data_IF_180636543265
#
_entry.id   IF_180636543265
#
_cell.length_a   1.000
_cell.length_b   1.000
_cell.length_c   1.000
_cell.angle_alpha   90.00
_cell.angle_beta   90.00
_cell.angle_gamma   90.00
#
_symmetry.space_group_name_H-M   'P 1'
#
loop_
_entity.id
_entity.type
_entity.pdbx_description
1 polymer ?
#
# COMPACT_ATOMS: atom_id res chain seq x y z
N UNK A 1 1.69 14.73 -14.44
CA UNK A 1 1.34 13.36 -14.83
C UNK A 1 2.02 12.96 -14.02
N UNK A 2 2.02 12.07 -12.54
CA UNK A 2 3.01 11.71 -11.75
C UNK A 2 3.33 10.10 -12.13
N UNK A 3 4.29 10.02 -12.32
CA UNK A 3 4.90 8.76 -12.87
C UNK A 3 4.42 7.48 -11.90
N UNK A 4 3.65 6.42 -12.57
CA UNK A 4 3.25 5.44 -11.85
C UNK A 4 5.10 4.82 -11.21
N UNK A 5 4.60 4.33 -9.72
CA UNK A 5 5.97 4.06 -8.59
C UNK A 5 6.36 2.68 -9.46
N UNK A 6 7.54 2.67 -9.63
CA UNK A 6 8.13 1.50 -10.28
C UNK A 6 7.96 0.71 -8.94
N UNK A 7 7.60 -1.06 -9.61
CA UNK A 7 7.74 -2.16 -8.49
C UNK A 7 8.35 -1.90 -6.89
N UNK A 8 8.00 -2.29 -6.14
CA UNK A 8 8.90 -2.63 -5.01
C UNK A 8 10.51 -3.20 -5.03
N UNK A 9 10.74 -4.07 -6.00
CA UNK A 9 11.79 -4.74 -6.38
C UNK A 9 13.13 -3.86 -7.03
N UNK A 10 12.40 -2.94 -7.89
CA UNK A 10 12.83 -2.00 -8.85
C UNK A 10 13.78 -1.27 -7.63
N UNK A 11 13.02 -0.59 -7.03
CA UNK A 11 13.10 0.23 -5.98
C UNK A 11 14.15 -0.08 -4.79
N UNK A 12 13.67 -1.13 -4.00
CA UNK A 12 14.81 -2.03 -3.68
C UNK A 12 15.66 -1.84 -4.13
N UNK A 13 16.21 -2.37 -5.60
CA UNK A 13 17.63 -2.73 -5.36
C UNK A 13 18.57 -1.33 -6.19
N UNK A 14 17.34 -0.28 -6.64
CA UNK A 14 17.70 1.41 -7.05
C UNK A 14 18.37 1.96 -5.55
N UNK A 15 17.95 1.75 -4.40
CA UNK A 15 17.96 2.40 -3.07
C UNK A 15 19.55 1.69 -3.03
N UNK A 16 19.17 0.32 -2.59
CA UNK A 16 20.76 -0.25 -2.19
C UNK A 16 21.69 -0.20 -2.78
N UNK A 17 22.09 -0.44 -4.02
CA UNK A 17 22.84 0.32 -5.19
C UNK A 17 23.29 1.66 -5.09
N UNK A 18 22.23 2.46 -5.19
CA UNK A 18 22.60 4.03 -4.79
C UNK A 18 23.33 4.73 -3.53
N UNK A 19 22.74 3.98 -2.50
CA UNK A 19 23.47 3.75 -0.86
C UNK A 19 24.87 2.97 -0.94
N UNK A 20 25.09 1.90 -1.04
CA UNK A 20 26.18 1.13 -1.45
C UNK A 20 27.08 2.06 -2.14
N UNK A 21 26.99 2.39 -3.49
CA UNK A 21 27.61 3.45 -4.37
C UNK A 21 27.97 4.78 -3.35
N UNK A 22 27.17 5.26 -2.82
CA UNK A 22 27.79 6.23 -1.97
C UNK A 22 28.58 6.07 -0.45
N UNK A 23 28.09 5.13 0.00
CA UNK A 23 29.31 4.77 0.96
C UNK A 23 30.59 4.34 0.67
N UNK A 24 30.45 3.74 -0.27
CA UNK A 24 31.98 3.29 -1.29
C UNK A 24 32.48 4.70 -1.72
N UNK A 25 32.03 5.53 -1.42
CA UNK A 25 32.51 7.16 -2.18
C UNK A 25 33.03 7.18 -3.82
N UNK A 26 32.23 6.31 -4.16
CA UNK A 26 31.96 6.02 -5.97
C UNK A 26 31.28 6.94 -6.40
N UNK A 27 31.78 7.96 -7.41
CA UNK A 27 30.89 8.74 -8.08
C UNK A 27 30.28 8.14 -9.16
N UNK A 28 28.97 8.76 -9.49
CA UNK A 28 28.03 8.29 -10.47
C UNK A 28 29.04 7.87 -11.89
N UNK A 29 29.52 9.05 -12.63
CA UNK A 29 30.11 8.61 -13.83
C UNK A 29 31.49 7.39 -13.67
N UNK A 30 32.13 7.05 -12.70
CA UNK A 30 32.74 5.99 -12.21
C UNK A 30 32.17 4.82 -12.19
N UNK A 31 31.03 4.66 -11.63
CA UNK A 31 30.71 3.55 -11.34
C UNK A 31 29.80 3.35 -12.88
N UNK A 32 28.83 3.87 -13.79
CA UNK A 32 28.48 3.73 -15.02
C UNK A 32 29.87 3.59 -15.95
N UNK A 33 30.88 3.95 -15.71
CA UNK A 33 32.34 3.32 -16.93
C UNK A 33 32.39 2.08 -16.51
N UNK A 34 32.21 2.02 -14.95
CA UNK A 34 33.16 0.13 -14.68
C UNK A 34 31.66 -0.76 -14.91
N UNK A 35 30.64 -0.26 -14.98
CA UNK A 35 29.56 -1.17 -15.89
C UNK A 35 29.16 -1.26 -17.23
N UNK A 36 30.26 -0.36 -17.94
CA UNK A 36 30.08 0.06 -19.07
C UNK A 36 28.72 0.25 -19.67
N UNK A 37 28.40 1.31 -19.19
CA UNK A 37 26.94 1.76 -19.51
C UNK A 37 27.23 3.42 -19.48
N UNK A 38 26.09 4.29 -19.76
CA UNK A 38 26.05 5.63 -19.79
C UNK A 38 25.82 6.02 -18.13
N UNK A 39 26.25 7.34 -17.73
CA UNK A 39 25.89 8.31 -16.88
C UNK A 39 24.31 8.48 -16.34
N UNK A 40 23.51 8.68 -17.61
CA UNK A 40 22.08 8.93 -17.73
C UNK A 40 21.72 7.96 -17.47
N UNK A 41 22.06 6.62 -18.18
CA UNK A 41 21.58 5.05 -17.91
C UNK A 41 21.82 4.54 -16.24
N UNK A 42 22.76 4.75 -15.60
CA UNK A 42 22.64 4.75 -14.37
C UNK A 42 22.30 5.33 -13.09
N UNK A 43 21.90 6.84 -14.16
CA UNK A 43 20.92 7.35 -12.99
C UNK A 43 19.44 6.86 -13.31
N UNK A 44 19.05 6.62 -14.38
CA UNK A 44 17.80 6.09 -14.52
C UNK A 44 17.35 4.49 -13.65
N UNK A 45 18.56 4.06 -13.60
CA UNK A 45 18.89 2.77 -12.53
C UNK A 45 18.12 3.24 -11.19
N UNK A 46 19.13 4.28 -10.70
CA UNK A 46 19.08 4.89 -9.53
C UNK A 46 17.94 5.70 -8.73
N UNK A 47 16.97 5.95 -10.06
CA UNK A 47 15.64 6.43 -9.89
C UNK A 47 14.61 5.39 -9.89
N UNK A 48 15.26 3.73 -9.73
CA UNK A 48 14.52 3.24 -10.09
C UNK A 48 13.16 3.54 -11.57
N UNK A 49 13.76 4.17 -12.79
CA UNK A 49 13.13 4.51 -13.75
C UNK A 49 13.01 3.11 -15.18
N UNK A 50 14.26 2.29 -15.04
CA UNK A 50 14.29 1.38 -15.66
C UNK A 50 14.82 0.40 -14.83
N UNK A 51 14.59 -0.90 -14.87
CA UNK A 51 14.86 -2.02 -14.01
C UNK A 51 16.21 -2.03 -14.38
N UNK A 52 16.94 -2.97 -13.17
CA UNK A 52 18.55 -3.23 -13.13
C UNK A 52 18.98 -4.23 -13.93
N UNK A 53 19.60 -4.91 -15.09
CA UNK A 53 20.01 -5.27 -15.25
C UNK A 53 20.71 -6.90 -14.46
N UNK A 54 20.55 -8.03 -14.61
CA UNK A 54 21.37 -8.57 -13.26
C UNK A 54 23.03 -8.65 -13.64
N UNK A 55 23.54 -8.54 -15.13
CA UNK A 55 25.05 -8.02 -14.70
C UNK A 55 25.32 -6.96 -14.69
N UNK A 56 24.39 -5.51 -14.66
CA UNK A 56 24.84 -4.74 -13.65
C UNK A 56 24.39 -4.84 -12.59
N UNK A 57 23.80 -5.52 -11.92
CA UNK A 57 23.58 -5.54 -10.42
C UNK A 57 24.77 -6.24 -10.03
N UNK A 58 25.15 -7.35 -10.73
CA UNK A 58 26.70 -8.17 -10.44
C UNK A 58 27.77 -7.49 -10.16
N UNK A 59 27.84 -6.86 -11.25
CA UNK A 59 29.50 -6.47 -11.24
C UNK A 59 29.69 -5.16 -10.43
N UNK A 60 28.36 -4.35 -10.64
CA UNK A 60 28.92 -2.90 -9.76
C UNK A 60 28.15 -3.32 -8.07
N UNK A 61 27.91 -4.32 -7.87
CA UNK A 61 27.85 -4.93 -6.21
C UNK A 61 29.30 -5.16 -5.98
N UNK A 62 29.82 -6.39 -6.37
CA UNK A 62 31.01 -6.02 -6.20
C UNK A 62 32.49 -5.18 -6.12
N UNK A 63 32.27 -4.42 -7.22
CA UNK A 63 32.59 -2.85 -7.60
C UNK A 63 32.47 -2.13 -6.08
N UNK A 64 31.23 -2.04 -5.65
CA UNK A 64 30.51 -0.94 -4.33
C UNK A 64 31.06 -2.28 -3.07
N UNK A 65 31.38 -3.15 -2.74
CA UNK A 65 32.07 -3.92 -1.61
C UNK A 65 30.97 -4.63 -0.87
N UNK A 66 29.66 -4.35 -2.06
CA UNK A 66 28.95 -5.36 -1.09
C UNK A 66 29.59 -6.76 -0.45
N UNK A 67 28.74 -7.29 0.33
CA UNK A 67 28.69 -8.85 0.21
C UNK A 67 28.30 -10.15 -0.65
N UNK A 68 28.88 -11.10 -0.44
CA UNK A 68 28.55 -12.04 -1.40
C UNK A 68 26.90 -12.26 -1.36
N UNK A 69 26.81 -12.55 0.02
CA UNK A 69 25.43 -12.91 0.52
C UNK A 69 24.23 -11.45 0.00
N UNK A 70 24.95 -10.12 0.17
CA UNK A 70 23.82 -9.15 -0.01
C UNK A 70 23.98 -9.20 -1.90
N UNK A 71 24.93 -9.23 -2.32
CA UNK A 71 24.87 -8.99 -4.15
C UNK A 71 24.41 -10.33 -4.53
N UNK A 72 23.89 -11.58 -4.13
CA UNK A 72 23.43 -12.40 -4.49
C UNK A 72 21.58 -12.27 -4.25
N UNK A 73 21.46 -11.77 -3.31
CA UNK A 73 20.10 -11.62 -3.05
C UNK A 73 19.39 -10.54 -4.01
N UNK A 74 20.16 -9.21 -4.25
CA UNK A 74 20.00 -8.04 -5.06
C UNK A 74 19.85 -8.91 -6.97
N UNK A 75 21.10 -9.91 -6.86
CA UNK A 75 20.65 -11.01 -8.19
C UNK A 75 19.25 -11.37 -8.96
N UNK A 76 18.89 -12.41 -6.99
CA UNK A 76 17.94 -12.33 -7.07
C UNK A 76 16.78 -11.98 -7.26
N UNK A 77 16.80 -10.59 -6.78
CA UNK A 77 15.81 -9.66 -6.91
C UNK A 77 15.47 -8.89 -8.32
N UNK A 78 16.80 -8.67 -8.56
CA UNK A 78 16.95 -8.57 -10.28
C UNK A 78 16.48 -9.86 -11.26
N UNK A 79 16.21 -10.78 -10.92
CA UNK A 79 15.34 -12.02 -11.94
C UNK A 79 14.38 -11.84 -11.71
N UNK A 80 13.38 -11.72 -10.66
CA UNK A 80 12.39 -11.68 -10.63
C UNK A 80 11.49 -10.57 -11.46
N UNK A 81 10.96 -11.08 -12.42
CA UNK A 81 9.76 -10.47 -12.84
C UNK A 81 8.44 -9.79 -12.38
N UNK A 82 8.22 -8.39 -12.50
CA UNK A 82 7.37 -8.04 -11.98
C UNK A 82 5.99 -7.87 -12.33
N UNK A 83 5.89 -9.25 -12.93
CA UNK A 83 4.45 -9.62 -13.29
C UNK A 83 3.74 -10.24 -12.10
N UNK A 84 3.12 -9.37 -11.60
CA UNK A 84 1.66 -9.59 -10.30
C UNK A 84 0.62 -10.31 -11.47
N UNK A 85 -0.70 -10.93 -10.34
CA UNK A 85 -1.26 -11.18 -10.72
C UNK A 85 -2.55 -10.65 -11.42
N UNK A 86 -2.40 -8.90 -10.94
CA UNK A 86 -2.87 -8.07 -11.35
C UNK A 86 -2.50 -7.82 -12.91
N UNK A 87 -1.83 -7.63 -12.97
CA UNK A 87 -1.33 -7.83 -14.87
C UNK A 87 -2.13 -8.30 -16.31
N UNK A 88 -3.16 -9.13 -15.42
CA UNK A 88 -3.89 -10.34 -15.99
C UNK A 88 -4.77 -8.97 -16.17
N UNK A 89 -5.42 -8.41 -15.95
CA UNK A 89 -6.69 -7.69 -15.61
C UNK A 89 -6.34 -5.87 -16.44
N UNK A 90 -6.39 -5.74 -17.42
CA UNK A 90 -6.38 -4.80 -18.66
C UNK A 90 -7.20 -3.42 -18.43
N UNK A 91 -7.86 -3.51 -17.77
CA UNK A 91 -8.53 -2.25 -17.06
C UNK A 91 -8.82 -1.39 -15.65
N UNK A 92 -7.25 -2.00 -15.12
CA UNK A 92 -7.07 -1.66 -13.91
C UNK A 92 -6.13 -0.06 -14.29
N UNK A 93 -6.28 0.83 -13.56
CA UNK A 93 -5.76 2.06 -14.07
C UNK A 93 -4.21 2.17 -13.83
N UNK A 94 -3.02 2.59 -14.12
CA UNK A 94 -1.95 2.29 -14.24
C UNK A 94 -1.13 2.74 -12.62
N UNK A 95 -1.52 3.75 -12.30
CA UNK A 95 -1.49 4.02 -10.32
C UNK A 95 -1.58 3.00 -9.49
N UNK A 96 -3.21 2.50 -10.14
CA UNK A 96 -3.65 1.42 -9.15
C UNK A 96 -2.82 0.10 -9.27
N UNK A 97 -2.63 -0.46 -10.30
CA UNK A 97 -1.77 -1.56 -10.22
C UNK A 97 -0.49 -1.46 -9.63
N UNK A 98 -0.22 -0.23 -9.36
CA UNK A 98 1.42 0.15 -8.75
C UNK A 98 0.89 -0.12 -7.28
N UNK A 99 0.19 0.50 -6.64
CA UNK A 99 -0.80 0.15 -5.46
C UNK A 99 -0.73 -1.17 -5.05
N UNK A 100 -1.23 -2.20 -5.89
CA UNK A 100 -1.46 -3.43 -5.70
C UNK A 100 -0.20 -3.98 -5.69
N UNK A 101 0.70 -3.60 -6.46
CA UNK A 101 2.11 -3.95 -6.25
C UNK A 101 3.26 -4.02 -4.90
N UNK A 102 3.27 -2.64 -4.56
CA UNK A 102 3.13 -2.11 -3.30
C UNK A 102 2.95 -2.90 -2.42
N UNK A 103 1.36 -2.97 -2.05
CA UNK A 103 0.54 -3.55 -0.92
C UNK A 103 0.80 -5.18 -0.92
N UNK A 104 0.86 -5.69 -1.80
CA UNK A 104 1.12 -7.11 -2.26
C UNK A 104 2.80 -7.69 -1.54
N UNK A 105 3.51 -6.43 -1.60
CA UNK A 105 5.04 -6.55 -1.21
C UNK A 105 5.28 -6.24 0.63
N UNK A 106 3.87 -5.76 1.03
CA UNK A 106 3.98 -4.69 2.35
C UNK A 106 4.09 -5.68 3.36
N UNK A 107 4.91 -5.85 4.37
CA UNK A 107 4.15 -6.70 5.85
C UNK A 107 3.26 -5.68 6.93
N UNK A 108 3.63 -4.24 6.78
CA UNK A 108 2.85 -3.48 7.24
C UNK A 108 1.54 -2.60 6.30
N UNK A 109 0.34 -2.42 6.63
CA UNK A 109 -0.11 -1.28 6.49
C UNK A 109 -0.85 -0.71 7.41
N UNK A 110 -0.80 0.99 7.45
CA UNK A 110 -1.65 1.51 8.42
C UNK A 110 -2.45 2.60 7.37
N UNK A 111 -3.92 2.10 7.65
CA UNK A 111 -4.92 2.56 6.52
C UNK A 111 -5.60 3.68 7.24
N UNK A 112 -5.78 4.92 7.18
CA UNK A 112 -7.15 5.87 7.39
C UNK A 112 -8.23 6.09 6.84
N UNK A 113 -9.18 5.87 6.72
CA UNK A 113 -10.60 6.01 5.96
C UNK A 113 -11.68 7.06 7.04
N UNK A 114 -12.05 8.34 5.95
CA UNK A 114 -12.65 9.59 6.19
C UNK A 114 -14.12 8.70 6.03
N UNK A 115 -14.38 8.12 4.85
CA UNK A 115 -16.06 8.46 4.53
C UNK A 115 -16.10 6.80 3.65
N UNK A 116 -15.16 5.99 3.41
CA UNK A 116 -15.39 4.73 3.37
C UNK A 116 -15.02 3.26 4.03
N UNK A 117 -15.35 2.12 4.11
CA UNK A 117 -15.13 1.02 4.92
C UNK A 117 -13.09 1.01 3.99
N UNK A 118 -12.27 0.41 4.56
CA UNK A 118 -10.99 0.48 3.98
C UNK A 118 -11.61 -1.05 2.60
N UNK A 119 -10.68 -0.91 1.57
CA UNK A 119 -10.88 -1.71 0.49
C UNK A 119 -10.24 -3.17 0.58
N UNK A 120 -9.25 -3.49 1.85
CA UNK A 120 -9.04 -5.15 2.20
C UNK A 120 -10.48 -5.14 3.35
N UNK A 121 -10.90 -4.79 3.67
CA UNK A 121 -12.32 -4.75 4.69
C UNK A 121 -13.58 -5.37 4.17
N UNK A 122 -13.59 -4.83 2.85
CA UNK A 122 -15.25 -4.28 1.66
C UNK A 122 -15.65 -5.77 1.85
N UNK A 123 -16.84 -6.03 1.61
CA UNK A 123 -17.63 -7.31 1.22
C UNK A 123 -17.85 -6.71 -0.54
N UNK A 124 -17.71 -7.85 -1.28
CA UNK A 124 -17.61 -7.49 -2.79
C UNK A 124 -19.15 -6.57 -2.97
N UNK A 125 -20.37 -6.62 -2.67
CA UNK A 125 -21.90 -6.04 -2.48
C UNK A 125 -21.34 -4.46 -2.31
N UNK A 126 -20.76 -4.55 -1.39
CA UNK A 126 -20.26 -3.15 -0.72
C UNK A 126 -19.19 -2.07 -1.48
N UNK A 127 -18.15 -2.95 -2.22
CA UNK A 127 -17.57 -2.59 -2.92
C UNK A 127 -17.79 -2.19 -4.65
N UNK A 128 -18.72 -3.09 -5.25
CA UNK A 128 -19.56 -2.99 -6.12
C UNK A 128 -20.56 -1.65 -6.12
N UNK A 129 -20.87 -1.62 -4.74
CA UNK A 129 -21.95 -0.28 -4.56
C UNK A 129 -20.67 1.20 -4.76
N UNK A 130 -19.56 1.08 -4.06
CA UNK A 130 -18.79 2.40 -4.14
C UNK A 130 -18.37 2.07 -5.75
N UNK A 131 -17.92 1.21 -6.06
CA UNK A 131 -17.41 1.35 -7.86
C UNK A 131 -18.57 2.21 -8.59
N UNK A 132 -19.90 1.56 -8.51
CA UNK A 132 -21.02 1.74 -9.38
C UNK A 132 -21.31 3.47 -8.81
N UNK A 133 -20.68 3.93 -8.25
CA UNK A 133 -21.34 5.64 -7.70
C UNK A 133 -19.75 6.00 -8.20
N UNK A 134 -19.17 5.84 -8.76
CA UNK A 134 -18.55 6.74 -10.00
C UNK A 134 -19.27 7.45 -10.88
N UNK A 135 -18.50 8.59 -10.89
CA UNK A 135 -18.88 9.44 -12.10
C UNK A 135 -18.81 8.99 -13.30
N UNK A 136 -17.56 8.51 -13.81
CA UNK A 136 -17.25 7.66 -15.18
C UNK A 136 -18.20 6.60 -15.20
N UNK A 137 -19.05 6.00 -15.79
CA UNK A 137 -20.09 4.97 -16.38
C UNK A 137 -19.01 3.87 -16.49
N UNK A 138 -18.70 2.86 -15.79
CA UNK A 138 -18.05 1.25 -15.88
C UNK A 138 -18.97 0.73 -16.43
N UNK A 139 -18.39 -0.42 -17.39
CA UNK A 139 -19.19 -1.20 -17.78
C UNK A 139 -19.90 -1.83 -16.53
N UNK A 140 -20.76 -2.78 -16.35
CA UNK A 140 -21.07 -3.84 -15.41
C UNK A 140 -19.97 -5.19 -14.85
N UNK A 141 -19.16 -5.28 -16.19
CA UNK A 141 -18.12 -6.25 -16.79
C UNK A 141 -17.01 -5.83 -15.91
N UNK A 142 -16.73 -4.28 -16.35
CA UNK A 142 -15.77 -3.63 -15.57
C UNK A 142 -16.11 -3.33 -14.32
N UNK A 143 -16.88 -3.05 -13.76
CA UNK A 143 -17.12 -2.98 -12.18
C UNK A 143 -16.81 -4.16 -11.75
N UNK A 144 -17.32 -5.82 -12.24
CA UNK A 144 -16.85 -6.59 -11.51
C UNK A 144 -15.72 -7.23 -11.66
N UNK A 145 -15.05 -6.97 -12.87
CA UNK A 145 -13.07 -7.20 -12.70
C UNK A 145 -13.09 -6.24 -11.67
N UNK A 146 -12.96 -4.76 -11.53
CA UNK A 146 -12.32 -4.40 -10.15
C UNK A 146 -13.09 -4.87 -9.10
N UNK A 147 -13.97 -5.61 -8.53
CA UNK A 147 -14.36 -6.04 -7.44
C UNK A 147 -13.50 -7.44 -7.41
N UNK A 148 -13.48 -8.21 -8.55
CA UNK A 148 -12.68 -9.35 -8.27
C UNK A 148 -11.28 -9.06 -7.80
N UNK A 149 -10.31 -8.20 -8.69
CA UNK A 149 -9.27 -7.54 -7.90
C UNK A 149 -9.39 -6.87 -6.51
N UNK A 150 -10.57 -6.49 -6.10
CA UNK A 150 -10.07 -5.86 -4.27
C UNK A 150 -10.82 -7.54 -3.95
N UNK A 151 -11.37 -8.32 -4.30
CA UNK A 151 -11.48 -9.81 -3.15
C UNK A 151 -10.26 -10.16 -3.57
N UNK A 152 -9.41 -10.10 -4.35
CA UNK A 152 -8.29 -10.91 -4.31
C UNK A 152 -6.81 -10.16 -3.85
N UNK A 153 -7.18 -9.05 -3.37
CA UNK A 153 -6.33 -7.96 -2.80
C UNK A 153 -6.58 -9.08 -1.34
N UNK A 154 -7.59 -8.75 -0.56
CA UNK A 154 -7.95 -9.29 0.69
C UNK A 154 -7.76 -10.51 1.19
N UNK A 155 -6.89 -11.63 0.17
CA UNK A 155 -6.32 -13.23 0.15
C UNK A 155 -4.88 -12.63 1.40
N UNK A 156 -4.33 -11.09 1.19
CA UNK A 156 -3.16 -10.86 1.80
C UNK A 156 -3.37 -10.35 3.66
N UNK A 157 -4.92 -10.99 4.06
CA UNK A 157 -5.59 -11.33 5.40
C UNK A 157 -5.15 -12.84 5.81
N UNK A 158 -5.32 -13.62 4.88
CA UNK A 158 -5.65 -14.75 5.73
C UNK A 158 -4.41 -15.60 4.80
N UNK A 159 -3.24 -15.57 4.01
CA UNK A 159 -2.04 -15.96 3.90
C UNK A 159 -1.12 -16.81 5.21
N UNK A 160 0.15 -17.54 4.49
CA UNK A 160 0.33 -18.18 5.81
C UNK A 160 1.31 -17.46 6.35
N UNK A 161 1.61 -16.01 6.08
CA UNK A 161 2.37 -14.80 6.18
C UNK A 161 1.49 -13.74 6.20
N UNK A 162 0.34 -13.59 6.62
CA UNK A 162 -0.70 -12.22 6.42
C UNK A 162 -0.10 -10.88 7.18
N UNK A 163 -0.46 -9.93 5.85
CA UNK A 163 -0.09 -9.06 6.26
C UNK A 163 -0.76 -7.99 7.66
N UNK A 164 0.01 -7.38 8.50
CA UNK A 164 -0.48 -6.71 9.38
C UNK A 164 -1.52 -5.55 9.01
N UNK A 165 -2.21 -5.71 9.57
CA UNK A 165 -3.43 -4.45 8.73
C UNK A 165 -3.88 -3.65 10.00
N UNK A 166 -3.57 -2.44 10.38
CA UNK A 166 -4.07 -1.46 11.02
C UNK A 166 -5.41 -0.17 10.14
N UNK A 167 -6.25 -0.67 10.68
CA UNK A 167 -7.01 0.38 10.62
C UNK A 167 -8.08 1.17 11.14
N UNK A 168 -7.52 2.72 10.86
CA UNK A 168 -9.09 3.49 11.53
C UNK A 168 -9.76 3.67 10.61
N UNK A 169 -11.02 3.88 11.10
CA UNK A 169 -12.26 4.20 10.23
C UNK A 169 -13.12 5.16 10.78
N UNK A 170 -13.03 6.53 10.09
CA UNK A 170 -13.68 7.31 10.97
C UNK A 170 -15.47 6.78 10.85
N UNK A 171 -16.30 6.93 12.14
CA UNK A 171 -17.48 6.83 12.37
C UNK A 171 -18.61 6.60 11.09
N UNK A 172 -18.15 8.22 10.31
CA UNK A 172 -19.10 8.66 9.35
C UNK A 172 -19.42 7.14 8.33
N UNK A 173 -18.12 6.44 7.96
CA UNK A 173 -18.64 5.18 6.81
C UNK A 173 -19.40 4.12 8.03
N UNK A 174 -19.62 3.88 8.89
CA UNK A 174 -20.84 3.00 9.82
C UNK A 174 -21.56 3.34 9.21
N UNK A 175 -22.13 5.19 9.07
CA UNK A 175 -23.25 5.80 9.20
C UNK A 175 -23.78 5.57 7.50
N UNK A 176 -22.74 6.10 6.61
CA UNK A 176 -23.48 6.25 5.65
C UNK A 176 -23.92 5.34 4.55
N UNK A 177 -25.02 5.02 4.26
CA UNK A 177 -25.26 4.00 3.55
C UNK A 177 -25.28 3.56 2.43
N UNK A 178 -24.18 2.94 2.28
CA UNK A 178 -23.68 2.28 0.88
C UNK A 178 -24.45 0.85 0.11
N UNK A 179 -24.71 1.36 -0.89
CA UNK A 179 -25.62 0.61 -1.12
C UNK A 179 -27.11 -0.14 -0.22
N UNK A 180 -27.23 -0.99 -0.27
CA UNK A 180 -28.52 -1.35 -0.01
C UNK A 180 -28.52 -1.27 1.46
N UNK A 181 -29.48 -1.42 3.19
CA UNK A 181 -29.12 -2.07 4.30
C UNK A 181 -28.63 -3.19 4.26
N UNK A 182 -29.32 -3.75 3.70
CA UNK A 182 -28.97 -5.70 3.64
C UNK A 182 -27.46 -5.44 3.08
N UNK A 183 -26.56 -4.83 2.09
CA UNK A 183 -25.21 -4.34 1.90
C UNK A 183 -24.81 -3.89 3.51
N UNK A 184 -25.27 -2.63 3.62
CA UNK A 184 -24.50 -2.26 5.54
C UNK A 184 -24.36 -3.58 6.32
N UNK A 185 -25.18 -4.24 6.42
CA UNK A 185 -25.57 -4.97 7.54
C UNK A 185 -24.98 -6.37 7.28
N UNK A 186 -24.60 -6.74 5.84
CA UNK A 186 -23.31 -7.86 5.90
C UNK A 186 -22.37 -7.44 5.69
N UNK A 187 -22.05 -6.09 4.98
CA UNK A 187 -20.54 -4.85 5.21
C UNK A 187 -19.98 -5.63 7.09
N UNK A 188 -20.93 -4.61 8.00
CA UNK A 188 -20.42 -4.42 9.39
C UNK A 188 -20.57 -5.87 10.31
N UNK A 189 -20.97 -6.44 10.02
CA UNK A 189 -20.81 -8.21 9.94
C UNK A 189 -19.53 -8.73 9.66
N UNK A 190 -19.08 -8.17 8.47
CA UNK A 190 -17.65 -8.54 7.85
C UNK A 190 -16.85 -8.11 8.52
N UNK A 191 -16.38 -6.61 8.86
CA UNK A 191 -15.87 -5.62 10.01
C UNK A 191 -15.69 -6.87 11.20
N UNK A 192 -16.58 -6.97 11.99
CA UNK A 192 -17.14 -7.55 13.32
C UNK A 192 -15.93 -8.97 12.87
N UNK A 193 -16.31 -9.81 11.89
CA UNK A 193 -15.29 -11.19 11.92
C UNK A 193 -13.93 -10.74 11.56
N UNK A 194 -13.33 -9.73 10.36
CA UNK A 194 -12.02 -9.16 10.41
C UNK A 194 -11.39 -8.81 11.65
N UNK A 195 -12.42 -8.28 12.55
CA UNK A 195 -11.70 -7.92 13.83
C UNK A 195 -10.70 -8.96 14.68
N UNK A 196 -11.44 -10.09 14.94
CA UNK A 196 -11.12 -11.26 15.42
C UNK A 196 -9.71 -11.76 14.73
N UNK A 197 -9.24 -11.05 13.92
CA UNK A 197 -7.83 -12.01 13.16
C UNK A 197 -6.74 -10.74 14.04
N UNK A 198 -6.06 -11.97 14.82
CA UNK A 198 -4.64 -11.36 15.73
C UNK A 198 -3.87 -10.38 14.81
N UNK A 199 -4.12 -10.01 13.54
CA UNK A 199 -3.05 -9.57 12.42
C UNK A 199 -4.09 -7.73 12.44
N UNK A 200 -5.16 -7.89 12.52
CA UNK A 200 -5.93 -6.61 11.86
C UNK A 200 -5.84 -5.66 13.25
N UNK A 201 -5.94 -4.65 13.39
CA UNK A 201 -6.23 -3.44 14.57
C UNK A 201 -6.90 -2.88 13.73
N UNK A 202 -8.06 -2.85 14.26
CA UNK A 202 -9.40 -2.43 13.60
C UNK A 202 -10.09 -1.07 14.41
N UNK A 203 -9.68 0.00 14.41
CA UNK A 203 -10.20 1.06 14.86
C UNK A 203 -11.47 2.34 14.61
N UNK A 204 -12.42 2.22 15.34
CA UNK A 204 -13.31 3.49 14.74
C UNK A 204 -13.01 4.64 15.63
N UNK A 205 -12.72 5.78 14.64
CA UNK A 205 -12.54 7.20 15.32
C UNK A 205 -14.04 7.82 15.22
N UNK A 206 -14.30 7.94 16.25
CA UNK A 206 -15.61 8.51 17.32
C UNK A 206 -16.02 9.61 16.85
N UNK A 207 -17.73 10.08 16.98
CA UNK A 207 -17.67 11.36 16.08
C UNK A 207 -17.24 12.86 17.41
N UNK A 208 -17.37 11.97 18.28
CA UNK A 208 -17.27 12.61 19.87
C UNK A 208 -15.26 13.31 20.03
N UNK A 209 -14.63 12.49 18.76
CA UNK A 209 -13.05 12.85 18.94
C UNK A 209 -13.06 14.13 18.51
N UNK A 210 -13.61 14.78 17.57
CA UNK A 210 -14.00 16.33 17.27
C UNK A 210 -13.07 16.32 16.02
N UNK A 211 -12.13 16.96 16.53
CA UNK A 211 -11.15 17.88 15.23
C UNK A 211 -9.82 16.49 15.46
N UNK A 212 -9.49 16.24 14.49
CA UNK A 212 -8.39 15.05 14.31
C UNK A 212 -6.98 15.47 13.78
N UNK A 213 -6.09 14.76 13.60
CA UNK A 213 -5.02 15.05 12.84
C UNK A 213 -5.29 14.65 11.03
N UNK A 214 -6.07 13.65 10.92
CA UNK A 214 -6.40 13.12 9.53
C UNK A 214 -7.52 13.97 8.97
N UNK A 215 -8.09 14.96 9.46
CA UNK A 215 -9.19 15.81 8.54
C UNK A 215 -9.00 15.95 7.45
N UNK A 216 -7.71 15.82 6.79
CA UNK A 216 -7.23 16.06 5.48
C UNK A 216 -7.80 15.24 4.60
N UNK A 217 -7.82 13.69 4.76
CA UNK A 217 -8.72 12.85 3.97
C UNK A 217 -7.77 11.65 4.80
N UNK A 218 -8.34 10.74 3.54
CA UNK A 218 -7.95 9.24 3.62
C UNK A 218 -6.37 9.29 3.05
N UNK A 219 -5.89 8.13 3.69
CA UNK A 219 -4.31 7.95 3.59
C UNK A 219 -3.84 6.50 3.97
N UNK A 220 -2.92 5.87 2.92
CA UNK A 220 -2.31 4.61 3.55
C UNK A 220 -0.71 4.35 3.79
N UNK A 221 -0.06 4.15 4.70
CA UNK A 221 0.81 3.74 4.98
C UNK A 221 1.62 2.08 4.41
N UNK A 222 2.59 2.14 3.76
CA UNK A 222 2.82 0.66 3.29
C UNK A 222 4.27 0.55 3.93
N UNK A 223 4.54 -0.50 5.22
CA UNK A 223 5.54 -0.70 5.18
C UNK A 223 6.31 -2.25 4.84
N UNK A 224 7.64 -1.88 4.67
CA UNK A 224 8.52 -2.82 3.90
C UNK A 224 9.40 -3.80 5.00
N UNK A 225 9.44 -4.66 4.88
CA UNK A 225 10.86 -5.27 5.56
C UNK A 225 12.55 -5.36 5.07
N UNK A 226 12.73 -5.10 6.11
CA UNK A 226 14.34 -5.03 5.77
C UNK A 226 14.94 -6.17 4.84
N UNK A 227 15.25 -6.05 3.72
CA UNK A 227 15.95 -6.74 2.91
C UNK A 227 17.56 -6.79 2.97
N UNK A 228 17.87 -6.35 3.38
CA UNK A 228 19.18 -6.40 3.72
C UNK A 228 19.75 -5.48 5.31
N UNK A 229 20.66 -6.03 6.15
CA UNK A 229 21.11 -5.63 7.30
C UNK A 229 20.75 -4.55 7.56
N UNK A 230 21.37 -3.02 6.53
CA UNK A 230 21.47 -2.07 6.55
C UNK A 230 20.61 -0.93 5.70
N UNK A 231 19.69 -1.73 5.01
CA UNK A 231 18.84 -1.18 3.70
C UNK A 231 18.03 -1.30 4.11
N UNK A 232 16.76 -0.44 4.82
CA UNK A 232 15.27 -0.86 4.50
C UNK A 232 14.93 -0.04 2.83
N UNK A 233 14.00 -0.90 2.20
CA UNK A 233 13.24 -0.13 1.17
C UNK A 233 12.75 1.39 1.54
N UNK A 234 12.52 1.90 2.70
CA UNK A 234 11.35 2.77 3.34
C UNK A 234 10.03 3.06 3.25
N UNK A 235 9.37 2.79 3.73
CA UNK A 235 7.99 3.28 4.05
C UNK A 235 7.51 3.81 2.61
N UNK A 236 6.15 4.08 2.07
CA UNK A 236 5.18 4.74 1.21
C UNK A 236 4.17 5.14 1.54
N UNK A 237 3.87 6.31 1.50
CA UNK A 237 2.41 6.80 2.32
C UNK A 237 1.88 6.65 0.60
N UNK A 238 0.46 6.49 0.28
CA UNK A 238 -0.45 6.54 -0.63
C UNK A 238 -1.55 7.90 -0.33
N UNK A 239 -1.58 8.61 -1.13
CA UNK A 239 -2.91 9.75 -1.10
C UNK A 239 -3.62 9.40 -2.51
N UNK A 240 -4.98 9.03 -1.89
CA UNK A 240 -5.58 8.81 -3.50
C UNK A 240 -6.51 9.97 -3.57
N UNK A 241 -6.49 10.53 -4.83
CA UNK A 241 -7.47 11.06 -5.22
C UNK A 241 -8.26 11.54 -6.73
N UNK A 242 -9.31 11.58 -7.23
CA UNK A 242 -9.85 11.54 -8.01
C UNK A 242 -8.98 11.29 -9.52
N UNK A 243 -8.17 12.06 -9.40
CA UNK A 243 -7.39 12.10 -10.64
C UNK A 243 -6.21 11.21 -10.79
N UNK A 244 -5.88 10.14 -9.84
CA UNK A 244 -4.83 9.70 -9.41
C UNK A 244 -4.18 9.42 -8.12
N UNK A 245 -3.48 9.07 -8.16
CA UNK A 245 -3.01 9.08 -6.67
C UNK A 245 -1.36 9.33 -6.37
N UNK A 246 -0.86 9.96 -5.45
CA UNK A 246 0.37 10.08 -4.55
C UNK A 246 1.01 9.72 -3.93
N UNK A 247 1.93 9.29 -4.49
CA UNK A 247 3.14 8.12 -3.81
C UNK A 247 4.33 9.20 -3.25
N UNK A 248 4.47 8.90 -1.35
CA UNK A 248 5.53 10.16 -1.03
C UNK A 248 6.46 8.94 -0.62
N UNK A 249 7.30 9.22 -0.63
CA UNK A 249 8.44 8.59 -0.41
C UNK A 249 9.50 9.10 0.29
N UNK A 250 9.40 10.58 0.63
CA UNK A 250 10.40 11.24 0.80
C UNK A 250 10.43 11.14 3.15
N UNK A 251 11.45 10.90 3.48
CA UNK A 251 11.24 10.44 4.76
C UNK A 251 10.67 11.42 5.44
N UNK A 252 10.61 12.72 5.27
CA UNK A 252 9.93 13.86 6.21
C UNK A 252 8.45 13.69 5.68
N UNK A 253 8.23 13.29 4.57
CA UNK A 253 6.56 13.03 3.98
C UNK A 253 5.72 11.76 4.89
N UNK A 254 6.95 10.73 4.74
CA UNK A 254 6.70 9.53 5.59
C UNK A 254 6.15 9.20 7.67
N UNK A 255 7.60 10.28 7.69
CA UNK A 255 7.31 10.89 9.45
C UNK A 255 6.29 11.50 9.55
N UNK A 256 5.31 12.82 8.70
CA UNK A 256 4.62 13.38 9.12
C UNK A 256 3.39 12.63 9.18
N UNK A 257 2.93 12.02 8.04
CA UNK A 257 1.80 10.83 7.71
C UNK A 257 1.74 9.97 9.40
N UNK A 258 3.19 9.36 9.51
CA UNK A 258 2.82 8.07 10.44
C UNK A 258 2.68 8.92 11.60
N UNK A 259 3.30 10.39 12.30
CA UNK A 259 2.86 10.97 13.24
C UNK A 259 1.10 11.21 13.04
N UNK A 260 0.59 11.82 11.66
CA UNK A 260 -0.88 12.02 11.78
C UNK A 260 -1.45 10.46 12.12
N UNK A 261 -1.32 9.38 11.61
CA UNK A 261 -1.85 8.30 11.57
C UNK A 261 -1.58 7.54 13.19
N UNK A 262 -0.76 7.76 13.95
CA UNK A 262 -0.41 7.28 15.69
C UNK A 262 -1.60 8.32 16.44
N UNK A 263 -1.43 10.19 15.67
CA UNK A 263 -2.14 10.87 16.95
C UNK A 263 -3.73 10.45 16.62
N UNK A 264 -4.16 10.04 14.87
CA UNK A 264 -5.63 9.60 14.99
C UNK A 264 -5.94 8.48 15.50
N UNK A 265 -4.98 7.33 15.50
CA UNK A 265 -5.01 6.14 16.40
C UNK A 265 -5.52 6.36 18.05
N UNK A 266 -4.69 7.24 18.27
CA UNK A 266 -4.36 7.40 19.91
C UNK A 266 -5.95 8.04 20.09
N UNK A 267 -6.63 9.31 19.41
CA UNK A 267 -7.84 9.82 19.75
C UNK A 267 -9.41 8.72 19.17
N UNK A 268 -8.71 7.31 18.44
CA UNK A 268 -9.85 5.95 18.07
C UNK A 268 -9.98 5.25 19.59
N UNK A 269 -11.31 4.71 19.29
CA UNK A 269 -11.82 3.80 20.25
C UNK A 269 -10.56 2.47 20.08
N UNK A 270 -10.68 1.87 21.49
CA UNK A 270 -10.03 0.74 21.60
C UNK A 270 -10.45 -0.16 20.63
N UNK A 271 -10.22 -1.39 19.89
CA UNK A 271 -10.38 -2.39 19.31
C UNK A 271 -11.40 -3.05 19.91
N UNK A 272 -11.63 -3.61 20.53
CA UNK A 272 -13.17 -4.37 22.20
C UNK A 272 -13.95 -2.79 21.92
N UNK A 273 -13.70 -1.78 22.68
CA UNK A 273 -15.05 -0.17 21.96
C UNK A 273 -15.01 -0.05 20.50
N UNK A 274 -14.19 -0.68 19.61
CA UNK A 274 -14.49 -0.27 18.49
C UNK A 274 -15.78 -1.41 17.77
N UNK A 275 -15.73 -2.44 17.83
CA UNK A 275 -16.66 -3.74 17.88
C UNK A 275 -17.68 -3.33 18.72
N UNK A 276 -18.01 -3.20 19.81
CA UNK A 276 -19.29 -2.59 19.97
C UNK A 276 -19.48 -1.39 19.51
N UNK A 277 -19.17 -0.58 19.29
CA UNK A 277 -19.51 0.47 18.44
C UNK A 277 -20.18 0.00 17.10
N UNK A 278 -19.50 -0.40 16.88
CA UNK A 278 -19.66 -1.70 15.22
C UNK A 278 -21.10 -2.34 15.35
N UNK A 279 -21.00 -3.24 15.94
CA UNK A 279 -22.30 -3.76 16.57
C UNK A 279 -23.49 -2.94 16.62
N UNK A 280 -23.78 -1.92 17.75
CA UNK A 280 -24.35 -0.68 18.05
C UNK A 280 -24.95 -0.45 16.79
N UNK A 281 -24.35 -0.04 16.11
CA UNK A 281 -24.25 1.01 14.57
C UNK A 281 -25.21 -0.16 13.85
N UNK A 282 -24.78 -1.49 13.64
CA UNK A 282 -25.14 -2.77 13.35
C UNK A 282 -26.80 -2.66 13.32
N UNK A 283 -27.30 -2.81 14.91
CA UNK A 283 -28.32 -3.07 15.38
C UNK A 283 -29.57 -2.30 15.04
N UNK A 284 -28.77 -0.65 15.61
CA UNK A 284 -29.89 0.49 15.28
C UNK A 284 -30.28 0.59 14.16
N UNK A 285 -29.40 0.77 12.89
CA UNK A 285 -29.36 1.11 12.02
C UNK A 285 -29.59 0.25 10.02
N UNK A 286 -29.42 -1.08 10.61
CA UNK A 286 -29.59 -2.41 10.10
C UNK A 286 -29.95 -3.63 10.02
N UNK A 287 -30.79 -3.76 11.09
CA UNK A 287 -31.21 -4.89 11.47
C UNK A 287 -32.56 -4.56 12.70
N UNK A 288 -33.46 -3.25 11.85
CA UNK A 288 -34.57 -2.89 12.77
C UNK A 288 -35.57 -2.92 11.61
#
# INVERSE_FOLDING_TARGET
>A
MGQSPAGVTRRTIARVMKRARIRAGIKSGTAARHADISPGTLTKYEKAENPWPVPVVYVLSEFYGLSTEDRDKLVDLARQKELGWWHRHRDIPEWFESYIGLESEAHTVLNYEDGTIPGLLQTADYARSVLSADVDAVSDEQTEAHVTVRMQRQKRLTEEAPLQFNAVVNESALHRTVGSTDTMRAQLAALLDRAELSHVDLRVLPFEAGAHAASEGSFVIMQFPDLLADVSFGDVVLVEYRAGALYLEKEHDIDLFSRIFQRTQDQALSPEESVKRIQRVRSERYEG
#
